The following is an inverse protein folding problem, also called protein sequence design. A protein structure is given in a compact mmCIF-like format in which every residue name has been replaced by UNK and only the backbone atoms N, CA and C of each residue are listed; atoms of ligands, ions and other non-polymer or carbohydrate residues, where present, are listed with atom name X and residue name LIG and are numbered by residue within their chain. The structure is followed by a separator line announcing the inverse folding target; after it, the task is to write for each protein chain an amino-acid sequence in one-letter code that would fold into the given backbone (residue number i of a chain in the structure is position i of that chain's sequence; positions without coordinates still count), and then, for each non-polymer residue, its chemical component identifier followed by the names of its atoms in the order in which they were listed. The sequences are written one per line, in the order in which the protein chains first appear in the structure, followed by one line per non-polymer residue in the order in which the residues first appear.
data_IF_795432917051
#
_entry.id   IF_795432917051
#
_cell.length_a   1.000
_cell.length_b   1.000
_cell.length_c   1.000
_cell.angle_alpha   90.00
_cell.angle_beta   90.00
_cell.angle_gamma   90.00
#
_symmetry.space_group_name_H-M   'P 1'
#
loop_
_entity.id
_entity.type
_entity.pdbx_description
1 polymer ?
#
# COMPACT_ATOMS: atom_id res chain seq x y z
N UNK A 1 -6.37 -16.72 -59.92
CA UNK A 1 -6.62 -17.32 -58.93
C UNK A 1 -5.65 -16.77 -57.96
N UNK A 2 -5.80 -16.37 -56.92
CA UNK A 2 -4.98 -16.22 -56.34
C UNK A 2 -3.83 -17.31 -55.35
N UNK A 3 -3.38 -17.31 -55.34
CA UNK A 3 -2.45 -18.53 -54.57
C UNK A 3 -2.44 -18.55 -53.51
N UNK A 4 -2.73 -19.17 -52.33
CA UNK A 4 -2.77 -19.26 -50.57
C UNK A 4 -1.11 -19.15 -50.21
N UNK A 5 -0.81 -17.29 -49.77
CA UNK A 5 0.26 -17.60 -49.03
C UNK A 5 1.06 -18.10 -48.17
N UNK A 6 2.11 -18.26 -47.84
CA UNK A 6 2.58 -18.90 -46.48
C UNK A 6 4.01 -18.98 -46.37
N UNK A 7 4.32 -18.29 -45.71
CA UNK A 7 5.46 -18.21 -45.16
C UNK A 7 6.30 -18.98 -44.01
N UNK A 8 6.76 -20.08 -44.30
CA UNK A 8 7.87 -20.73 -43.49
C UNK A 8 8.42 -19.75 -41.88
N UNK A 9 7.78 -20.26 -40.57
CA UNK A 9 8.47 -19.78 -39.45
C UNK A 9 9.99 -19.95 -39.90
N UNK A 10 10.54 -18.89 -38.72
CA UNK A 10 12.02 -19.02 -38.61
C UNK A 10 12.29 -19.83 -37.42
N UNK A 11 13.05 -20.67 -37.01
CA UNK A 11 13.25 -21.89 -36.16
C UNK A 11 14.91 -21.83 -35.92
N UNK A 12 15.73 -21.74 -34.70
CA UNK A 12 16.56 -21.72 -34.72
C UNK A 12 16.78 -22.88 -34.50
N UNK A 13 18.69 -22.83 -35.03
CA UNK A 13 19.00 -24.33 -35.30
C UNK A 13 20.43 -24.36 -34.18
N UNK A 14 20.53 -25.83 -33.36
CA UNK A 14 21.60 -26.12 -32.57
C UNK A 14 22.42 -27.68 -32.47
N UNK A 15 23.08 -27.55 -33.50
CA UNK A 15 24.08 -28.69 -34.16
C UNK A 15 24.19 -29.48 -33.09
N UNK A 16 24.90 -29.18 -31.59
CA UNK A 16 25.48 -29.55 -30.74
C UNK A 16 24.08 -30.11 -29.90
N UNK A 17 22.92 -29.86 -29.78
CA UNK A 17 21.82 -30.42 -28.36
C UNK A 17 20.80 -30.47 -28.83
N UNK A 18 19.67 -30.45 -27.93
CA UNK A 18 18.70 -30.43 -27.79
C UNK A 18 17.74 -29.35 -26.90
N UNK A 19 17.33 -28.15 -27.42
CA UNK A 19 16.44 -27.04 -26.43
C UNK A 19 17.08 -25.86 -26.79
N UNK A 20 16.72 -24.76 -26.22
CA UNK A 20 16.97 -23.10 -26.56
C UNK A 20 18.41 -22.88 -26.28
N UNK A 21 19.16 -22.15 -27.82
CA UNK A 21 20.40 -22.28 -27.65
C UNK A 21 20.79 -20.19 -27.43
N UNK A 22 19.79 -19.62 -27.93
CA UNK A 22 19.86 -18.15 -27.88
C UNK A 22 18.66 -17.23 -26.87
N UNK A 23 18.95 -16.56 -26.36
CA UNK A 23 18.19 -15.22 -25.81
C UNK A 23 16.90 -14.92 -27.09
N UNK A 24 15.92 -14.74 -26.56
CA UNK A 24 14.84 -14.26 -27.98
C UNK A 24 15.00 -12.53 -27.69
N UNK A 25 15.45 -12.19 -29.00
CA UNK A 25 15.58 -11.11 -29.61
C UNK A 25 15.11 -9.90 -28.62
N UNK A 26 14.02 -10.16 -28.44
CA UNK A 26 13.14 -9.37 -27.58
C UNK A 26 13.54 -8.51 -26.26
N UNK A 27 14.13 -9.48 -25.58
CA UNK A 27 14.76 -9.67 -23.81
C UNK A 27 16.29 -9.36 -24.33
N UNK A 28 16.81 -9.21 -25.20
CA UNK A 28 18.60 -9.41 -25.19
C UNK A 28 18.87 -8.03 -24.51
N UNK A 29 18.47 -6.69 -24.98
CA UNK A 29 18.98 -5.69 -24.85
C UNK A 29 18.86 -5.14 -23.34
N UNK A 30 17.20 -6.01 -22.61
CA UNK A 30 16.75 -5.27 -21.72
C UNK A 30 17.02 -5.93 -20.24
N UNK A 31 17.72 -5.42 -19.19
CA UNK A 31 17.88 -6.17 -17.68
C UNK A 31 16.30 -6.92 -17.20
N UNK A 32 16.46 -8.41 -17.36
CA UNK A 32 15.33 -9.37 -16.59
C UNK A 32 14.64 -8.95 -14.96
N UNK A 33 13.60 -8.15 -15.28
CA UNK A 33 12.73 -8.57 -13.99
C UNK A 33 11.21 -9.20 -14.26
N UNK A 34 10.95 -10.77 -13.07
CA UNK A 34 10.05 -10.83 -13.43
C UNK A 34 8.89 -9.87 -12.97
N UNK A 35 7.35 -10.25 -13.51
CA UNK A 35 6.32 -9.43 -13.21
C UNK A 35 5.29 -10.84 -13.10
N UNK A 36 3.97 -10.05 -12.69
CA UNK A 36 2.71 -10.50 -12.78
C UNK A 36 2.03 -9.52 -13.04
N UNK A 37 0.93 -10.02 -14.33
CA UNK A 37 -0.23 -8.93 -14.47
C UNK A 37 -1.13 -8.74 -13.70
N UNK A 38 -1.45 -9.16 -13.02
CA UNK A 38 -2.90 -9.76 -12.05
C UNK A 38 -2.41 -9.28 -10.83
N UNK A 39 -1.00 -8.13 -10.50
CA UNK A 39 -0.99 -7.37 -9.47
C UNK A 39 -1.84 -6.40 -9.27
N UNK A 40 -2.07 -5.88 -7.83
CA UNK A 40 -3.26 -4.67 -7.93
C UNK A 40 -2.03 -3.43 -8.32
N UNK A 41 -2.50 -2.29 -9.15
CA UNK A 41 -1.97 -1.61 -9.70
C UNK A 41 -2.20 0.22 -8.78
N UNK A 42 -1.78 1.32 -8.70
CA UNK A 42 -1.99 2.22 -8.47
C UNK A 42 -1.62 2.93 -6.77
N UNK A 43 -0.38 2.42 -6.65
CA UNK A 43 0.41 2.61 -5.25
C UNK A 43 0.49 4.07 -5.26
N UNK A 44 0.64 5.15 -4.32
CA UNK A 44 0.91 6.65 -4.66
C UNK A 44 2.50 7.09 -3.76
N UNK A 45 3.15 6.75 -4.04
CA UNK A 45 4.24 7.91 -3.37
C UNK A 45 4.39 9.40 -3.04
N UNK A 46 4.69 9.10 -1.89
CA UNK A 46 4.44 10.41 -0.88
C UNK A 46 5.67 10.64 -0.01
N UNK A 47 6.47 11.87 -0.37
CA UNK A 47 7.99 11.79 -0.04
C UNK A 47 7.75 12.76 1.90
N UNK A 48 6.65 12.80 2.25
CA UNK A 48 6.07 13.35 3.39
C UNK A 48 5.64 12.22 4.37
N UNK A 49 5.40 10.95 4.12
CA UNK A 49 4.91 9.74 4.82
C UNK A 49 4.00 9.71 5.16
N UNK A 50 3.07 10.82 4.96
CA UNK A 50 1.47 11.21 5.65
C UNK A 50 0.42 9.82 4.98
N UNK A 51 0.48 9.93 3.71
CA UNK A 51 -0.65 9.10 2.92
C UNK A 51 -0.79 7.79 3.21
N UNK A 52 -0.27 6.77 3.80
CA UNK A 52 -0.43 5.63 4.48
C UNK A 52 0.08 5.76 5.71
N UNK A 53 -1.24 6.06 6.47
CA UNK A 53 -1.19 5.59 7.81
C UNK A 53 -1.16 4.59 8.52
N UNK A 54 -2.22 3.64 7.79
CA UNK A 54 -2.25 2.78 7.88
C UNK A 54 -1.80 1.25 7.04
N UNK A 55 -0.68 0.53 7.66
CA UNK A 55 0.31 -0.40 6.91
C UNK A 55 -0.83 -1.71 5.86
N UNK A 56 -1.98 -1.64 6.57
CA UNK A 56 -3.09 -2.61 5.82
C UNK A 56 -3.06 -2.45 3.90
N UNK A 57 -2.82 -1.29 3.98
CA UNK A 57 -3.35 -0.40 2.46
C UNK A 57 -1.82 -0.75 1.65
N UNK A 58 -0.87 -0.97 2.18
CA UNK A 58 0.96 -0.75 1.73
C UNK A 58 0.96 -2.82 0.75
N UNK A 59 0.46 -3.41 1.82
CA UNK A 59 0.60 -4.92 1.58
C UNK A 59 -0.32 -5.22 0.78
N UNK A 60 -1.10 -4.54 0.04
CA UNK A 60 -2.03 -4.71 -1.62
C UNK A 60 -1.44 -4.48 -2.70
N UNK A 61 -0.33 -4.13 -2.74
CA UNK A 61 0.24 -3.77 -3.71
C UNK A 61 1.85 -4.57 -3.91
N UNK A 62 1.61 -5.29 -2.60
CA UNK A 62 3.02 -5.77 -2.90
C UNK A 62 3.22 -7.27 -4.07
N UNK A 63 3.64 -7.22 -4.94
CA UNK A 63 3.86 -8.28 -5.46
C UNK A 63 4.20 -9.92 -4.61
N UNK A 64 3.72 -10.99 -4.77
CA UNK A 64 4.16 -12.13 -4.23
C UNK A 64 5.05 -13.05 -5.08
N UNK A 65 4.93 -12.76 -6.35
CA UNK A 65 6.11 -13.23 -7.26
C UNK A 65 6.72 -12.19 -7.87
N UNK A 66 8.34 -12.59 -7.42
CA UNK A 66 9.28 -11.43 -8.02
C UNK A 66 9.84 -10.11 -7.52
N UNK A 67 10.14 -10.43 -6.20
CA UNK A 67 11.02 -8.98 -5.82
C UNK A 67 12.66 -9.12 -6.70
N UNK A 68 12.52 -8.00 -7.58
CA UNK A 68 13.60 -7.57 -8.48
C UNK A 68 13.87 -6.06 -8.36
N UNK A 69 15.35 -5.94 -8.04
CA UNK A 69 15.41 -3.90 -7.77
C UNK A 69 16.21 -3.58 -9.15
N UNK A 70 16.27 -4.37 -10.21
CA UNK A 70 17.11 -4.07 -11.17
C UNK A 70 16.51 -2.67 -11.88
N UNK A 71 15.62 -2.43 -11.98
CA UNK A 71 15.08 -0.67 -12.22
C UNK A 71 14.86 0.21 -10.79
N UNK A 72 15.63 -0.35 -10.06
CA UNK A 72 15.44 0.35 -8.72
C UNK A 72 16.22 1.75 -8.91
N UNK A 73 16.12 2.48 -8.27
CA UNK A 73 16.86 4.17 -7.74
C UNK A 73 17.18 4.08 -6.31
N UNK A 74 18.80 4.07 -5.72
CA UNK A 74 18.87 4.15 -4.56
C UNK A 74 19.53 5.93 -4.32
N UNK A 75 19.08 6.69 -3.60
CA UNK A 75 19.31 7.76 -3.32
C UNK A 75 20.46 7.66 -1.45
N UNK A 76 21.45 7.96 -2.26
CA UNK A 76 22.60 8.14 -0.80
C UNK A 76 22.64 8.95 0.08
N UNK A 77 22.40 10.44 -0.53
CA UNK A 77 22.65 11.67 0.33
C UNK A 77 21.73 11.67 1.10
N UNK A 78 22.13 12.41 2.20
CA UNK A 78 21.29 13.10 3.32
C UNK A 78 20.56 14.45 2.42
N UNK A 79 20.26 14.67 1.69
CA UNK A 79 19.28 15.84 1.31
C UNK A 79 18.30 17.09 2.52
N UNK A 80 18.48 16.34 3.40
CA UNK A 80 18.36 16.81 4.97
C UNK A 80 19.47 18.19 5.35
N UNK A 81 20.29 18.07 5.10
CA UNK A 81 21.49 19.15 5.06
C UNK A 81 21.33 20.19 4.65
N UNK A 82 21.09 20.37 3.42
CA UNK A 82 20.99 21.34 2.44
C UNK A 82 19.84 22.29 2.90
N UNK A 83 20.21 23.77 2.71
CA UNK A 83 19.51 24.78 3.52
C UNK A 83 19.37 26.09 2.48
N UNK A 84 17.98 26.20 1.81
CA UNK A 84 17.96 27.57 0.41
C UNK A 84 18.55 28.64 1.30
N UNK A 85 19.42 28.80 0.55
CA UNK A 85 19.93 31.02 0.75
C UNK A 85 18.97 31.02 -0.21
N UNK A 86 18.48 32.25 1.19
CA UNK A 86 17.73 33.12 0.23
C UNK A 86 18.58 33.97 -0.79
N UNK A 87 18.51 34.58 -1.75
CA UNK A 87 18.68 35.58 -2.85
C UNK A 87 17.74 36.52 -2.97
N UNK A 88 16.39 36.74 -2.49
CA UNK A 88 15.61 38.12 -1.90
C UNK A 88 16.10 38.80 -1.69
N UNK A 89 15.82 40.11 -2.66
CA UNK A 89 15.99 41.41 -1.60
C UNK A 89 14.79 41.83 -0.55
N UNK A 90 15.68 41.84 0.54
CA UNK A 90 14.83 41.94 2.27
C UNK A 90 14.33 43.42 1.30
N UNK A 91 12.72 43.12 1.45
CA UNK A 91 11.88 43.89 0.98
C UNK A 91 11.73 44.63 2.96
N UNK A 92 11.78 45.60 2.66
CA UNK A 92 11.83 46.86 4.20
C UNK A 92 10.44 46.76 4.32
N UNK A 93 10.08 46.56 5.63
CA UNK A 93 8.45 46.52 5.87
C UNK A 93 7.98 47.60 6.22
N UNK A 94 7.22 47.91 5.62
CA UNK A 94 5.97 49.16 5.57
C UNK A 94 5.94 49.84 6.96
N UNK A 95 5.79 49.01 8.14
CA UNK A 95 5.74 49.39 9.69
C UNK A 95 6.69 50.95 9.89
N UNK A 96 7.82 51.59 9.49
CA UNK A 96 8.02 52.68 9.72
C UNK A 96 7.34 53.94 9.56
N UNK A 97 6.19 53.94 9.39
CA UNK A 97 5.23 54.84 8.91
C UNK A 97 3.77 54.81 9.88
N UNK A 98 3.78 53.58 10.72
CA UNK A 98 2.39 53.71 11.39
C UNK A 98 2.38 53.98 12.86
N UNK A 99 3.58 53.71 13.37
CA UNK A 99 3.78 53.49 14.85
C UNK A 99 2.93 54.66 15.81
N UNK A 100 2.56 55.25 14.77
CA UNK A 100 1.71 56.47 16.11
C UNK A 100 0.09 56.24 16.26
N UNK A 101 -0.29 55.20 15.42
CA UNK A 101 -1.96 54.57 15.96
C UNK A 101 -2.01 53.95 17.07
N UNK A 102 -0.60 53.07 16.75
CA UNK A 102 -1.14 51.69 17.67
C UNK A 102 -1.04 51.76 18.99
N UNK A 103 0.12 52.94 19.63
CA UNK A 103 0.22 53.21 21.21
C UNK A 103 -0.98 54.16 21.83
N UNK A 104 -2.01 54.32 20.76
CA UNK A 104 -3.35 54.83 21.68
C UNK A 104 -4.19 54.10 21.59
N UNK A 105 -4.76 52.98 21.10
CA UNK A 105 -5.73 51.91 21.47
C UNK A 105 -5.45 50.68 22.26
N UNK A 106 -3.61 50.84 23.20
CA UNK A 106 -3.87 50.05 23.89
C UNK A 106 -3.99 50.13 25.50
N UNK A 107 -3.52 51.81 25.45
CA UNK A 107 -3.79 52.34 27.09
C UNK A 107 -5.20 52.18 27.47
N UNK A 108 -6.56 52.63 26.15
CA UNK A 108 -7.66 52.18 26.36
C UNK A 108 -8.21 51.03 27.21
N UNK A 109 -7.13 49.74 26.39
CA UNK A 109 -7.49 48.30 26.41
C UNK A 109 -7.36 47.71 27.96
N UNK A 110 -6.04 48.19 28.32
CA UNK A 110 -5.83 47.71 29.93
C UNK A 110 -6.65 48.63 31.05
N UNK A 111 -7.12 49.44 30.68
CA UNK A 111 -7.66 50.09 31.63
C UNK A 111 -9.01 49.59 31.85
N UNK A 112 -9.77 49.21 30.93
CA UNK A 112 -10.53 48.13 31.20
C UNK A 112 -10.53 46.76 31.32
N UNK A 113 -9.37 46.24 31.24
CA UNK A 113 -9.05 44.56 31.77
C UNK A 113 -8.67 44.32 33.12
N UNK A 114 -8.29 46.08 33.84
CA UNK A 114 -8.22 45.89 35.46
C UNK A 114 -9.12 46.69 35.91
N UNK A 115 -10.61 47.02 35.34
CA UNK A 115 -11.86 46.73 35.62
C UNK A 115 -12.83 45.64 35.66
N UNK A 116 -12.35 44.76 34.88
CA UNK A 116 -13.23 43.06 34.65
C UNK A 116 -12.28 41.88 35.97
N UNK A 117 -11.50 42.51 36.11
CA UNK A 117 -10.52 41.37 37.27
C UNK A 117 -10.93 41.70 38.45
N UNK A 118 -12.04 42.59 38.82
CA UNK A 118 -12.34 42.60 40.20
C UNK A 118 -13.75 42.28 40.66
N UNK A 119 -13.89 41.71 39.67
CA UNK A 119 -15.71 40.91 39.48
C UNK A 119 -15.79 39.74 39.44
N UNK A 120 -14.49 38.80 38.87
CA UNK A 120 -14.26 37.65 38.98
C UNK A 120 -13.56 37.00 39.60
N UNK A 121 -13.18 37.26 40.77
CA UNK A 121 -12.96 35.85 41.56
C UNK A 121 -14.05 35.26 42.46
N UNK A 122 -13.89 33.94 42.21
CA UNK A 122 -14.96 33.12 42.97
C UNK A 122 -15.43 31.84 42.28
N UNK A 123 -14.82 31.31 41.42
CA UNK A 123 -15.23 29.74 41.41
C UNK A 123 -14.29 28.93 41.15
N UNK A 124 -13.14 28.34 42.09
CA UNK A 124 -11.67 27.73 42.11
C UNK A 124 -12.60 25.90 41.71
N UNK A 125 -13.05 25.38 40.80
CA UNK A 125 -13.24 24.30 40.99
C UNK A 125 -12.61 23.12 41.25
N UNK A 126 -12.87 22.48 42.98
CA UNK A 126 -12.03 22.14 43.55
C UNK A 126 -11.78 20.73 43.06
N UNK A 127 -10.57 20.49 43.11
CA UNK A 127 -9.53 19.24 42.57
C UNK A 127 -10.30 17.91 42.49
N UNK A 128 -11.52 17.31 42.89
CA UNK A 128 -12.67 16.68 43.22
C UNK A 128 -13.39 16.50 42.10
N UNK A 129 -14.21 17.62 41.51
CA UNK A 129 -14.50 17.70 40.42
C UNK A 129 -14.10 17.68 39.35
N UNK A 130 -12.51 18.38 39.13
CA UNK A 130 -11.52 17.51 37.89
C UNK A 130 -11.31 16.55 37.30
N UNK A 131 -11.99 15.48 38.36
CA UNK A 131 -11.31 14.19 38.33
C UNK A 131 -12.74 13.33 38.11
N UNK A 132 -13.79 13.79 38.68
CA UNK A 132 -15.04 13.15 38.16
C UNK A 132 -15.31 13.67 36.38
N UNK A 133 -15.02 14.48 36.12
CA UNK A 133 -15.23 14.52 34.82
C UNK A 133 -14.16 13.84 33.98
N UNK A 134 -12.81 13.32 34.31
CA UNK A 134 -11.69 12.97 33.75
C UNK A 134 -12.01 11.13 34.00
N UNK A 135 -12.80 10.74 35.28
CA UNK A 135 -13.07 9.38 34.75
C UNK A 135 -14.34 8.98 33.91
N UNK A 136 -15.74 10.12 33.98
CA UNK A 136 -16.87 10.28 32.55
C UNK A 136 -15.79 10.05 31.51
N UNK A 137 -14.89 10.23 31.01
CA UNK A 137 -13.94 10.36 29.76
C UNK A 137 -13.21 9.28 29.74
N UNK A 138 -12.64 8.39 30.59
CA UNK A 138 -12.00 7.37 30.50
C UNK A 138 -12.89 6.04 30.09
N UNK A 139 -14.48 6.48 30.94
CA UNK A 139 -15.18 5.18 31.02
C UNK A 139 -15.64 5.22 29.15
N UNK A 140 -16.04 6.46 28.61
CA UNK A 140 -16.15 6.16 27.25
C UNK A 140 -15.40 5.84 26.23
N UNK A 141 -14.41 5.66 26.45
CA UNK A 141 -12.87 5.50 26.05
C UNK A 141 -12.92 4.11 26.10
N UNK A 142 -13.16 3.68 27.40
CA UNK A 142 -13.68 2.27 27.37
C UNK A 142 -14.37 1.41 26.70
N UNK A 143 -15.69 2.17 26.77
CA UNK A 143 -16.67 1.60 25.71
C UNK A 143 -16.47 1.22 24.66
N UNK A 144 -15.81 2.40 23.68
CA UNK A 144 -15.44 2.78 22.66
C UNK A 144 -14.50 1.67 22.04
N UNK A 145 -13.51 1.43 22.86
CA UNK A 145 -12.35 0.28 22.61
C UNK A 145 -12.95 -1.29 22.53
N UNK A 146 -14.24 -1.30 23.51
CA UNK A 146 -14.82 -2.51 23.30
C UNK A 146 -15.70 -2.90 22.38
N UNK A 147 -16.61 -2.11 21.50
CA UNK A 147 -17.47 -2.26 20.23
C UNK A 147 -16.19 -2.41 19.28
N UNK A 148 -15.27 -1.77 19.20
CA UNK A 148 -14.08 -1.97 18.04
C UNK A 148 -13.37 -3.67 18.16
N UNK A 149 -13.08 -4.07 19.64
CA UNK A 149 -12.67 -5.14 19.53
C UNK A 149 -13.70 -6.27 18.79
N UNK A 150 -14.78 -6.48 18.67
CA UNK A 150 -15.63 -7.31 18.06
C UNK A 150 -16.13 -7.49 17.08
N UNK A 151 -15.73 -6.35 16.47
CA UNK A 151 -16.01 -6.00 14.92
C UNK A 151 -14.58 -6.79 14.27
N UNK A 152 -13.31 -6.23 15.08
CA UNK A 152 -12.41 -6.80 13.99
C UNK A 152 -12.12 -8.12 15.00
N UNK A 153 -12.63 -9.24 15.35
CA UNK A 153 -12.67 -10.43 15.07
C UNK A 153 -13.55 -11.30 14.33
N UNK A 154 -14.71 -10.67 13.89
CA UNK A 154 -15.63 -11.26 12.63
C UNK A 154 -14.58 -10.87 11.32
N UNK A 155 -13.88 -9.95 11.19
CA UNK A 155 -13.21 -9.24 10.08
C UNK A 155 -12.07 -10.65 9.68
N UNK A 156 -11.28 -11.13 10.53
CA UNK A 156 -10.35 -11.97 11.01
C UNK A 156 -10.69 -13.56 10.35
N UNK A 157 -11.37 -13.85 10.48
CA UNK A 157 -12.21 -14.88 9.50
C UNK A 157 -12.23 -14.26 7.94
N UNK A 158 -11.37 -15.19 7.58
CA UNK A 158 -11.09 -14.75 5.67
C UNK A 158 -12.33 -15.59 5.16
N UNK A 159 -12.78 -15.27 4.32
CA UNK A 159 -13.97 -15.90 3.35
C UNK A 159 -13.03 -17.16 3.03
N UNK A 160 -13.49 -18.30 3.03
CA UNK A 160 -12.80 -19.12 2.24
C UNK A 160 -13.38 -18.72 0.97
N UNK A 161 -12.49 -18.79 0.09
CA UNK A 161 -12.38 -18.15 -1.55
C UNK A 161 -12.62 -19.47 -1.88
N UNK A 162 -13.99 -19.76 -2.55
CA UNK A 162 -14.56 -20.77 -3.84
C UNK A 162 -13.63 -20.63 -4.34
N UNK A 163 -12.80 -21.79 -4.65
CA UNK A 163 -11.75 -22.36 -5.29
C UNK A 163 -12.53 -22.58 -6.95
N UNK A 164 -13.31 -21.58 -7.65
CA UNK A 164 -13.82 -22.15 -9.26
C UNK A 164 -12.94 -22.94 -10.10
N UNK A 165 -13.59 -23.61 -10.93
CA UNK A 165 -12.50 -24.54 -11.97
C UNK A 165 -11.72 -23.64 -12.88
N UNK A 166 -10.87 -23.94 -12.71
CA UNK A 166 -10.38 -22.84 -14.33
C UNK A 166 -10.52 -23.30 -15.69
N UNK A 167 -11.09 -24.05 -15.93
CA UNK A 167 -11.79 -24.80 -17.31
C UNK A 167 -12.94 -24.13 -17.01
N UNK A 168 -13.70 -24.13 -18.21
CA UNK A 168 -14.99 -23.71 -18.53
C UNK A 168 -15.31 -24.97 -19.82
N UNK A 169 -16.50 -25.52 -18.85
CA UNK A 169 -17.25 -26.72 -19.20
C UNK A 169 -18.12 -26.28 -20.21
N UNK A 170 -18.02 -27.08 -21.60
CA UNK A 170 -18.82 -26.73 -22.71
C UNK A 170 -19.79 -27.86 -22.99
N UNK A 171 -21.14 -27.34 -23.54
CA UNK A 171 -22.24 -28.86 -24.17
C UNK A 171 -21.80 -29.56 -24.83
N UNK A 172 -20.72 -29.99 -25.58
CA UNK A 172 -20.19 -30.90 -26.19
C UNK A 172 -19.55 -31.87 -25.70
N UNK A 173 -19.11 -31.62 -24.07
CA UNK A 173 -18.24 -32.74 -23.29
C UNK A 173 -19.46 -33.71 -22.67
N UNK A 174 -19.01 -35.09 -22.86
CA UNK A 174 -19.56 -35.81 -22.78
C UNK A 174 -18.95 -36.62 -21.21
N UNK A 175 -19.30 -36.75 -19.97
CA UNK A 175 -18.81 -37.23 -18.64
C UNK A 175 -18.70 -38.71 -18.66
N UNK A 176 -16.96 -38.99 -18.37
CA UNK A 176 -16.41 -40.10 -19.58
C UNK A 176 -16.68 -40.91 -17.60
N UNK A 177 -16.13 -40.51 -16.41
CA UNK A 177 -15.98 -40.83 -15.25
C UNK A 177 -15.38 -40.24 -13.99
N UNK A 178 -16.50 -39.86 -13.12
CA UNK A 178 -16.27 -39.22 -12.03
C UNK A 178 -15.34 -40.07 -10.74
N UNK A 179 -14.47 -39.41 -10.36
CA UNK A 179 -13.87 -39.84 -9.43
C UNK A 179 -13.46 -38.99 -8.08
N UNK A 180 -13.76 -39.37 -6.85
CA UNK A 180 -13.32 -38.72 -5.36
C UNK A 180 -12.17 -38.76 -5.33
N UNK A 181 -11.54 -37.97 -4.51
CA UNK A 181 -10.30 -37.84 -4.05
C UNK A 181 -10.40 -38.81 -2.93
N UNK A 182 -11.16 -39.39 -2.19
CA UNK A 182 -11.03 -40.65 -1.48
C UNK A 182 -10.44 -41.74 -2.39
N UNK A 183 -11.27 -42.23 -3.02
CA UNK A 183 -11.25 -42.93 -4.32
C UNK A 183 -9.77 -43.04 -4.72
N UNK A 184 -9.03 -42.24 -5.25
CA UNK A 184 -7.31 -41.51 -5.67
C UNK A 184 -6.51 -42.04 -4.49
N UNK A 185 -6.81 -41.71 -3.27
CA UNK A 185 -5.90 -41.83 -2.11
C UNK A 185 -5.40 -43.71 -2.20
N UNK A 186 -6.45 -44.55 -2.15
CA UNK A 186 -6.38 -45.34 -2.36
C UNK A 186 -5.49 -46.57 -3.22
N UNK A 187 -5.32 -46.02 -4.59
CA UNK A 187 -4.78 -46.35 -5.86
C UNK A 187 -2.92 -46.50 -5.47
N UNK A 188 -2.40 -47.67 -5.77
CA UNK A 188 -1.25 -47.62 -5.55
C UNK A 188 -0.51 -48.70 -7.03
N UNK A 189 0.67 -48.40 -7.51
CA UNK A 189 1.06 -49.01 -8.48
C UNK A 189 2.41 -49.52 -8.30
N UNK A 190 2.72 -51.14 -7.66
CA UNK A 190 3.93 -50.85 -7.36
C UNK A 190 5.18 -51.42 -8.62
N UNK A 191 4.49 -52.36 -9.36
CA UNK A 191 5.24 -52.81 -10.69
C UNK A 191 5.58 -51.52 -11.84
N UNK A 192 6.23 -50.91 -11.89
CA UNK A 192 6.31 -49.74 -12.74
C UNK A 192 8.01 -50.40 -13.34
N UNK A 193 7.99 -50.03 -14.42
CA UNK A 193 9.02 -50.38 -15.24
C UNK A 193 9.82 -49.39 -15.49
N UNK A 194 11.59 -49.49 -15.67
CA UNK A 194 12.00 -48.35 -16.36
C UNK A 194 11.72 -47.68 -17.58
N UNK A 195 11.74 -46.72 -17.80
CA UNK A 195 11.75 -46.01 -19.46
C UNK A 195 12.71 -46.27 -20.00
N UNK A 196 11.87 -46.76 -21.37
CA UNK A 196 12.86 -47.44 -22.63
C UNK A 196 13.11 -45.88 -23.05
N UNK A 197 14.07 -45.66 -23.84
CA UNK A 197 14.62 -44.57 -24.31
C UNK A 197 14.11 -45.10 -26.26
N UNK A 198 13.34 -44.11 -26.57
CA UNK A 198 12.67 -44.39 -28.35
C UNK A 198 13.71 -43.80 -29.05
#
# INVERSE_FOLDING_TARGET
MSTAHFIPPQIQDNPNGWGPNEIPEQFKDMPYQPFSKDVRLGKVSDWTGSTYQDKRYLGKYNSAFGGGSQYAYYHEEDESTFQLVDTSRVQKPVYQRRGRLFQQNRQRRDRERRQQQTQASMQVLTKTQKNRERDRQRILKKWQKQFGKQMQENRSKMPIRNRDASVQIKDDWVVVEEMDFPRLTKLNLPDIKDGEDL
#
